data_IF_988111744171
#
_entry.id   IF_988111744171
#
_cell.length_a   1.000
_cell.length_b   1.000
_cell.length_c   1.000
_cell.angle_alpha   90.00
_cell.angle_beta   90.00
_cell.angle_gamma   90.00
#
_symmetry.space_group_name_H-M   'P 1'
#
loop_
_entity.id
_entity.type
_entity.pdbx_description
1 polymer ?
#
# COMPACT_ATOMS: atom_id res chain seq x y z
N UNK A 1 -14.33 -3.58 -46.90
CA UNK A 1 -12.71 -3.77 -46.48
C UNK A 1 -12.81 -3.25 -44.85
N UNK A 2 -13.05 -4.36 -44.11
CA UNK A 2 -12.58 -4.35 -42.92
C UNK A 2 -11.20 -4.23 -41.98
N UNK A 3 -10.86 -2.99 -41.34
CA UNK A 3 -9.45 -2.03 -40.88
C UNK A 3 -8.60 -3.37 -40.39
N UNK A 4 -7.79 -3.77 -41.44
CA UNK A 4 -6.60 -4.30 -40.96
C UNK A 4 -5.57 -3.43 -39.64
N UNK A 5 -5.65 -2.13 -39.96
CA UNK A 5 -4.85 -1.44 -39.26
C UNK A 5 -5.16 -1.70 -37.63
N UNK A 6 -6.31 -1.54 -37.11
CA UNK A 6 -6.76 -1.90 -35.79
C UNK A 6 -5.95 -3.27 -35.19
N UNK A 7 -5.94 -4.39 -36.11
CA UNK A 7 -5.54 -5.45 -36.11
C UNK A 7 -4.09 -6.15 -35.69
N UNK A 8 -3.35 -4.75 -36.23
CA UNK A 8 -1.45 -4.92 -36.59
C UNK A 8 -1.48 -3.69 -35.18
N UNK A 9 -2.17 -2.76 -35.34
CA UNK A 9 -2.10 -2.13 -33.99
C UNK A 9 -2.36 -2.37 -32.33
N UNK A 10 -3.35 -3.19 -31.98
CA UNK A 10 -3.19 -4.33 -30.98
C UNK A 10 -2.32 -5.54 -30.64
N UNK A 11 -1.88 -5.60 -31.89
CA UNK A 11 -1.02 -6.72 -32.02
C UNK A 11 0.25 -6.11 -31.23
N UNK A 12 0.65 -4.94 -31.77
CA UNK A 12 2.33 -4.37 -31.55
C UNK A 12 2.02 -3.98 -30.44
N UNK A 13 1.22 -3.51 -29.81
CA UNK A 13 0.91 -3.17 -28.33
C UNK A 13 0.77 -4.50 -27.52
N UNK A 14 0.52 -5.29 -28.07
CA UNK A 14 0.64 -6.74 -27.13
C UNK A 14 1.74 -7.25 -26.90
N UNK A 15 2.70 -7.27 -28.01
CA UNK A 15 3.64 -7.75 -28.19
C UNK A 15 4.70 -6.53 -27.61
N UNK A 16 4.95 -5.32 -27.39
CA UNK A 16 5.91 -4.47 -26.80
C UNK A 16 5.25 -4.67 -24.83
N UNK A 17 3.79 -4.96 -24.72
CA UNK A 17 3.81 -5.37 -23.22
C UNK A 17 4.45 -6.73 -23.13
N UNK A 18 4.26 -7.50 -23.72
CA UNK A 18 5.08 -9.12 -23.35
C UNK A 18 6.69 -9.00 -23.01
N UNK A 19 6.99 -8.04 -23.83
CA UNK A 19 8.67 -7.99 -23.95
C UNK A 19 8.73 -7.16 -22.75
N UNK A 20 7.99 -5.75 -22.26
CA UNK A 20 8.27 -5.79 -21.64
C UNK A 20 8.38 -6.10 -19.69
N UNK A 21 7.33 -7.10 -20.19
CA UNK A 21 6.57 -7.57 -18.60
C UNK A 21 8.16 -8.76 -18.73
N UNK A 22 8.41 -9.31 -19.68
CA UNK A 22 9.89 -10.69 -19.47
C UNK A 22 10.61 -9.84 -18.91
N UNK A 23 11.07 -8.04 -19.72
CA UNK A 23 12.30 -7.53 -19.24
C UNK A 23 12.11 -7.02 -17.23
N UNK A 24 10.63 -7.29 -16.95
CA UNK A 24 10.34 -6.83 -15.10
C UNK A 24 10.76 -8.03 -14.41
N UNK A 25 10.31 -9.46 -15.17
CA UNK A 25 10.71 -10.61 -14.38
C UNK A 25 11.93 -10.91 -14.24
N UNK A 26 12.72 -10.50 -15.49
CA UNK A 26 14.30 -10.68 -15.28
C UNK A 26 15.06 -9.65 -14.68
N UNK A 27 14.52 -8.41 -14.75
CA UNK A 27 15.11 -7.70 -13.69
C UNK A 27 14.75 -7.79 -11.69
N UNK A 28 13.84 -8.74 -11.71
CA UNK A 28 13.04 -8.62 -10.18
C UNK A 28 13.77 -10.31 -9.78
N UNK A 29 14.15 -11.22 -10.87
CA UNK A 29 15.00 -12.23 -10.77
C UNK A 29 16.26 -11.77 -10.67
N UNK A 30 17.06 -11.00 -10.82
CA UNK A 30 18.21 -10.36 -10.64
C UNK A 30 18.15 -9.74 -9.53
N UNK A 31 17.49 -8.96 -9.18
CA UNK A 31 17.19 -8.05 -7.87
C UNK A 31 17.15 -8.82 -6.83
N UNK A 32 16.50 -9.17 -6.66
CA UNK A 32 15.87 -10.85 -5.55
C UNK A 32 17.09 -11.38 -5.55
N UNK A 33 18.33 -11.82 -6.01
CA UNK A 33 18.93 -12.73 -6.33
C UNK A 33 18.33 -14.13 -6.44
N UNK A 34 17.00 -14.19 -7.23
CA UNK A 34 15.85 -15.52 -7.29
C UNK A 34 16.76 -16.86 -7.55
N UNK A 35 16.82 -17.99 -6.77
CA UNK A 35 17.15 -19.26 -6.97
C UNK A 35 16.72 -19.74 -8.37
N UNK A 36 17.45 -20.48 -8.87
CA UNK A 36 17.53 -20.51 -10.29
C UNK A 36 15.92 -21.41 -10.48
N UNK A 37 15.49 -22.03 -9.59
CA UNK A 37 14.41 -23.23 -10.20
C UNK A 37 13.19 -22.41 -9.57
N UNK A 38 13.16 -21.27 -8.86
CA UNK A 38 12.35 -20.40 -8.68
C UNK A 38 12.21 -19.47 -9.37
N UNK A 39 13.16 -18.99 -10.59
CA UNK A 39 13.74 -18.17 -11.52
C UNK A 39 12.88 -18.76 -12.74
N UNK A 40 13.45 -19.99 -13.06
CA UNK A 40 11.94 -20.34 -14.20
C UNK A 40 10.85 -20.61 -14.01
N UNK A 41 10.51 -21.10 -12.38
CA UNK A 41 8.68 -20.55 -12.32
C UNK A 41 8.51 -19.57 -12.52
N UNK A 42 8.83 -18.64 -11.90
CA UNK A 42 8.64 -16.90 -12.29
C UNK A 42 8.70 -16.82 -13.73
N UNK A 43 9.65 -16.93 -14.73
CA UNK A 43 9.28 -16.61 -16.14
C UNK A 43 8.41 -17.50 -17.00
N UNK A 44 8.25 -18.40 -16.73
CA UNK A 44 6.93 -19.32 -17.24
C UNK A 44 5.67 -19.02 -16.93
N UNK A 45 5.27 -18.59 -15.39
CA UNK A 45 4.34 -18.20 -14.96
C UNK A 45 3.88 -16.78 -15.22
N UNK A 46 2.15 -16.46 -15.16
CA UNK A 46 2.27 -15.13 -15.74
C UNK A 46 2.18 -14.39 -13.96
N UNK A 47 3.33 -14.16 -13.30
CA UNK A 47 2.98 -14.14 -11.61
C UNK A 47 2.99 -12.33 -11.46
N UNK A 48 2.40 -11.52 -12.64
CA UNK A 48 1.85 -10.09 -12.30
C UNK A 48 0.69 -10.31 -11.75
N UNK A 49 -0.26 -10.91 -11.75
CA UNK A 49 -1.97 -11.08 -11.29
C UNK A 49 -1.51 -12.10 -9.64
N UNK A 50 -0.48 -12.92 -9.83
CA UNK A 50 -0.26 -13.92 -8.83
C UNK A 50 0.25 -12.83 -7.28
N UNK A 51 1.25 -11.58 -8.24
CA UNK A 51 1.71 -10.72 -6.84
C UNK A 51 0.74 -10.02 -6.26
N UNK A 52 -0.18 -9.74 -6.26
CA UNK A 52 -0.86 -8.99 -5.71
C UNK A 52 -2.90 -9.25 -4.78
N UNK A 53 -2.43 -10.79 -4.92
CA UNK A 53 -3.15 -11.00 -3.84
C UNK A 53 -2.94 -12.83 -3.28
N UNK A 54 -2.29 -12.74 -2.11
CA UNK A 54 -1.77 -13.77 -1.28
C UNK A 54 -2.23 -13.55 -0.20
N UNK A 55 -2.22 -14.33 0.79
CA UNK A 55 -1.92 -14.48 2.24
C UNK A 55 -0.52 -14.52 3.02
N UNK A 56 -0.72 -13.84 3.96
CA UNK A 56 0.75 -13.50 4.38
C UNK A 56 0.87 -14.38 6.26
N UNK A 57 1.59 -14.57 6.05
CA UNK A 57 2.29 -15.75 7.18
C UNK A 57 2.58 -15.29 8.70
N UNK A 58 2.87 -14.01 8.58
CA UNK A 58 3.31 -13.20 9.66
C UNK A 58 2.75 -11.90 10.35
N UNK A 59 1.14 -12.07 10.12
CA UNK A 59 -0.38 -11.59 11.01
C UNK A 59 0.53 -10.74 12.35
N UNK A 60 1.28 -11.73 13.19
CA UNK A 60 1.54 -11.31 14.71
C UNK A 60 2.70 -9.79 14.28
N UNK A 61 3.57 -10.79 13.91
CA UNK A 61 5.01 -10.09 13.55
C UNK A 61 3.97 -7.92 13.31
N UNK A 62 3.37 -8.34 11.79
CA UNK A 62 2.78 -6.82 11.33
C UNK A 62 1.69 -6.01 12.46
N UNK A 63 1.14 -6.85 13.35
CA UNK A 63 0.73 -5.88 14.57
C UNK A 63 1.59 -5.58 15.87
N UNK A 64 2.57 -6.42 15.62
CA UNK A 64 3.43 -5.44 16.29
C UNK A 64 4.08 -4.91 16.02
N UNK A 65 4.88 -4.81 14.62
CA UNK A 65 5.21 -3.58 14.01
C UNK A 65 4.20 -2.09 14.39
N UNK A 66 2.81 -2.46 13.61
CA UNK A 66 2.61 -1.30 13.58
C UNK A 66 2.11 -0.60 14.97
N UNK A 67 2.20 -1.45 15.93
CA UNK A 67 2.20 -1.18 17.82
C UNK A 67 3.32 -0.17 17.84
N UNK A 68 4.47 -0.77 17.51
CA UNK A 68 5.91 -0.11 17.68
C UNK A 68 5.91 1.39 16.91
N UNK A 69 5.64 1.54 15.96
CA UNK A 69 5.86 2.48 15.08
C UNK A 69 4.40 3.97 15.01
N UNK A 70 3.38 3.25 15.75
CA UNK A 70 2.30 3.92 16.23
C UNK A 70 2.30 4.90 17.38
N UNK A 71 2.47 3.63 18.59
CA UNK A 71 2.08 3.57 19.67
C UNK A 71 0.70 3.06 20.14
N UNK A 72 0.28 2.71 18.98
CA UNK A 72 -1.82 2.08 19.53
C UNK A 72 -1.24 0.59 19.86
N UNK A 73 -2.45 0.13 20.74
CA UNK A 73 -2.39 -1.20 21.57
C UNK A 73 -2.24 -2.26 20.17
N UNK A 74 -1.28 -3.11 20.94
CA UNK A 74 -1.07 -4.86 19.61
C UNK A 74 -2.58 -5.26 19.28
N UNK A 75 -2.84 -5.77 20.40
CA UNK A 75 -4.36 -6.71 20.59
C UNK A 75 -5.40 -5.67 19.75
N UNK A 76 -5.60 -4.60 19.50
CA UNK A 76 -6.67 -3.60 19.21
C UNK A 76 -6.16 -3.93 17.75
N UNK A 77 -5.02 -3.42 17.20
CA UNK A 77 -4.11 -3.72 15.87
C UNK A 77 -4.87 -5.22 15.05
N UNK A 78 -3.99 -6.21 15.73
CA UNK A 78 -4.47 -7.91 15.83
C UNK A 78 -5.74 -7.82 15.49
N UNK A 79 -7.16 -6.90 16.23
CA UNK A 79 -8.16 -7.30 16.22
C UNK A 79 -8.68 -6.75 14.96
N UNK A 80 -8.16 -5.45 14.18
CA UNK A 80 -8.82 -5.45 13.03
C UNK A 80 -7.88 -5.88 11.79
N UNK A 81 -6.51 -6.35 12.23
CA UNK A 81 -6.39 -7.73 10.81
C UNK A 81 -7.22 -8.60 11.19
N UNK A 82 -7.47 -9.10 12.21
CA UNK A 82 -8.50 -10.45 12.11
C UNK A 82 -9.93 -10.14 11.38
N UNK A 83 -10.19 -8.92 11.86
CA UNK A 83 -11.35 -8.30 11.12
C UNK A 83 -11.42 -8.40 9.69
N UNK A 84 -10.56 -7.83 8.86
CA UNK A 84 -10.53 -7.74 7.28
C UNK A 84 -10.53 -9.27 7.20
N UNK A 85 -9.46 -10.15 7.55
CA UNK A 85 -9.26 -11.48 7.43
C UNK A 85 -10.28 -12.37 7.06
N UNK A 86 -11.15 -12.22 8.05
CA UNK A 86 -12.38 -12.96 8.39
C UNK A 86 -13.63 -12.44 8.09
N UNK A 87 -13.86 -10.74 6.77
CA UNK A 87 -14.75 -10.13 6.21
C UNK A 87 -14.94 -11.48 4.94
N UNK A 88 -15.61 -12.50 5.35
CA UNK A 88 -16.03 -13.10 3.90
C UNK A 88 -16.79 -12.41 2.83
N UNK A 89 -17.80 -11.65 3.48
CA UNK A 89 -18.35 -11.24 2.32
C UNK A 89 -17.69 -10.11 1.18
N UNK A 90 -17.23 -9.54 2.05
CA UNK A 90 -15.69 -8.61 1.04
C UNK A 90 -15.00 -9.81 0.56
N UNK A 91 -14.51 -10.63 0.64
CA UNK A 91 -13.72 -11.54 -0.18
C UNK A 91 -14.17 -12.46 -0.71
N UNK A 92 -15.35 -12.59 -0.85
CA UNK A 92 -16.57 -12.94 -1.66
C UNK A 92 -16.88 -12.16 -3.07
N UNK A 93 -17.03 -11.00 -2.61
CA UNK A 93 -17.31 -9.94 -3.78
C UNK A 93 -15.97 -9.38 -4.26
N UNK A 94 -15.15 -9.22 -3.63
CA UNK A 94 -13.63 -8.84 -4.56
C UNK A 94 -13.25 -10.27 -5.45
N UNK A 95 -13.39 -11.45 -4.56
CA UNK A 95 -13.01 -12.70 -5.30
C UNK A 95 -13.93 -12.77 -6.60
N UNK A 96 -15.01 -12.27 -6.52
CA UNK A 96 -16.12 -13.03 -7.97
C UNK A 96 -15.77 -11.77 -8.93
N UNK A 97 -15.06 -10.44 -8.28
CA UNK A 97 -15.28 -9.46 -9.53
C UNK A 97 -13.36 -9.74 -9.98
N UNK A 98 -12.99 -10.15 -9.40
CA UNK A 98 -11.41 -10.65 -10.11
C UNK A 98 -11.29 -11.90 -10.53
N UNK A 99 -12.26 -12.54 -10.59
CA UNK A 99 -12.37 -14.31 -10.75
C UNK A 99 -11.37 -15.48 -10.22
N UNK A 100 -10.78 -15.06 -9.23
CA UNK A 100 -10.07 -15.82 -8.31
C UNK A 100 -10.34 -14.95 -6.57
N UNK A 101 -9.45 -15.87 -5.91
CA UNK A 101 -9.06 -15.44 -4.38
C UNK A 101 -9.36 -14.59 -4.34
N UNK A 102 -10.00 -13.48 -3.66
CA UNK A 102 -9.09 -11.81 -3.13
C UNK A 102 -8.47 -12.07 -1.93
N UNK A 103 -6.57 -11.68 -1.74
CA UNK A 103 -6.11 -11.58 -0.80
C UNK A 103 -5.43 -10.50 -0.73
N UNK A 104 -4.84 -9.90 0.56
CA UNK A 104 -4.87 -8.28 0.97
C UNK A 104 -3.51 -8.57 1.40
N UNK A 105 -2.90 -8.98 1.50
CA UNK A 105 -1.39 -9.26 1.94
C UNK A 105 -0.78 -7.99 2.69
N UNK A 106 0.24 -7.68 3.26
CA UNK A 106 0.14 -6.30 3.58
C UNK A 106 -0.73 -5.56 3.77
N UNK A 107 -1.56 -5.37 2.81
CA UNK A 107 -2.60 -4.49 3.13
C UNK A 107 -3.55 -4.70 4.05
N UNK A 108 -3.69 -5.60 5.00
CA UNK A 108 -4.04 -5.72 6.06
C UNK A 108 -3.41 -4.91 7.19
N UNK A 109 -2.30 -4.43 7.28
CA UNK A 109 -2.18 -3.66 7.78
C UNK A 109 -2.33 -2.20 7.82
N UNK A 110 -2.44 -1.54 6.66
CA UNK A 110 -3.16 -0.44 6.20
C UNK A 110 -4.59 -0.30 6.33
N UNK A 111 -5.56 -2.19 6.72
CA UNK A 111 -6.64 -1.18 6.72
C UNK A 111 -6.83 -1.09 8.45
N UNK A 112 -5.97 -2.36 9.08
CA UNK A 112 -5.58 -1.94 11.08
C UNK A 112 -5.46 -0.58 11.13
N UNK A 113 -4.71 -0.04 10.62
CA UNK A 113 -4.20 1.42 10.80
C UNK A 113 -5.27 2.74 10.53
N UNK A 114 -6.06 2.33 9.42
CA UNK A 114 -6.98 3.11 9.24
C UNK A 114 -8.73 3.16 10.14
N UNK A 115 -8.82 1.86 10.35
CA UNK A 115 -9.91 1.49 11.28
C UNK A 115 -9.05 2.02 13.09
N UNK A 116 -7.70 2.07 13.66
CA UNK A 116 -7.55 2.59 14.42
C UNK A 116 -7.40 4.26 14.56
N UNK A 117 -6.74 4.87 13.37
CA UNK A 117 -6.43 6.08 13.72
C UNK A 117 -7.82 6.96 12.89
N UNK A 118 -8.34 6.36 12.16
CA UNK A 118 -9.56 7.04 11.59
C UNK A 118 -9.26 8.28 11.14
N UNK A 119 -8.92 8.57 9.91
CA UNK A 119 -8.27 9.72 8.96
C UNK A 119 -9.32 10.03 8.55
N UNK A 120 -9.75 11.55 7.90
CA UNK A 120 -10.63 11.92 7.81
C UNK A 120 -10.47 11.45 6.18
N UNK A 121 -8.97 11.89 5.65
CA UNK A 121 -8.91 11.86 4.04
C UNK A 121 -7.56 11.12 3.29
N UNK A 122 -7.83 9.84 3.04
CA UNK A 122 -6.52 8.94 3.00
C UNK A 122 -6.28 9.15 1.63
N UNK A 123 -4.79 9.55 0.69
CA UNK A 123 -4.76 9.39 -0.60
C UNK A 123 -4.04 8.24 -0.69
N UNK A 124 -4.61 7.09 -2.00
CA UNK A 124 -3.52 5.95 -2.47
C UNK A 124 -2.56 6.94 -3.89
N UNK A 125 -1.77 7.13 -4.30
CA UNK A 125 -0.76 7.21 -5.15
C UNK A 125 -0.50 5.74 -5.80
N UNK A 126 -1.28 5.36 -7.08
CA UNK A 126 -1.16 4.10 -7.91
C UNK A 126 -2.73 3.37 -7.34
N UNK A 127 -3.68 3.32 -7.85
CA UNK A 127 -4.76 2.48 -7.16
C UNK A 127 -4.86 1.58 -7.93
N UNK A 128 -3.78 1.34 -9.41
CA UNK A 128 -4.45 0.56 -10.37
C UNK A 128 -5.52 -0.43 -10.30
N UNK A 129 -5.72 -2.04 -10.04
CA UNK A 129 -7.06 -2.44 -10.06
C UNK A 129 -7.95 -2.57 -8.92
N UNK A 130 -6.97 -1.86 -7.85
CA UNK A 130 -8.02 -0.83 -6.68
C UNK A 130 -8.24 -1.98 -5.53
N UNK A 131 -7.45 -2.85 -5.29
CA UNK A 131 -7.34 -4.55 -4.19
C UNK A 131 -6.79 -3.45 -3.08
N UNK A 132 -5.92 -2.49 -3.26
CA UNK A 132 -5.39 -1.55 -1.78
C UNK A 132 -6.37 -0.83 -1.47
N UNK A 133 -7.33 -0.01 -2.45
CA UNK A 133 -8.68 1.07 -2.30
C UNK A 133 -9.63 0.25 -1.78
N UNK A 134 -9.83 -1.25 -1.96
CA UNK A 134 -10.80 -1.66 -1.45
C UNK A 134 -10.37 -2.24 -0.11
N UNK A 135 -9.13 -2.52 0.62
CA UNK A 135 -8.57 -2.59 2.04
C UNK A 135 -9.24 -0.97 2.49
N UNK A 136 -9.04 -0.52 2.09
CA UNK A 136 -9.11 1.32 2.92
C UNK A 136 -10.59 1.35 3.15
N UNK A 137 -11.25 1.61 1.51
CA UNK A 137 -12.65 2.00 1.47
C UNK A 137 -13.30 1.10 2.63
N UNK A 138 -12.95 -0.14 2.99
CA UNK A 138 -13.83 -1.23 3.69
C UNK A 138 -13.16 -0.40 5.38
N UNK A 139 -12.16 -0.32 5.69
CA UNK A 139 -11.96 -0.16 6.67
C UNK A 139 -13.19 1.28 6.95
N UNK A 140 -13.09 2.34 5.72
CA UNK A 140 -13.52 4.04 6.36
C UNK A 140 -14.77 3.84 6.11
N UNK A 141 -15.48 2.76 5.61
CA UNK A 141 -16.89 2.50 5.74
C UNK A 141 -17.20 2.13 7.28
N UNK A 142 -16.46 0.66 7.78
CA UNK A 142 -16.44 0.35 8.92
C UNK A 142 -16.67 1.61 10.11
N UNK A 143 -15.67 2.23 10.18
CA UNK A 143 -15.10 3.51 10.73
C UNK A 143 -16.64 4.44 10.63
N UNK A 144 -17.59 4.65 9.47
CA UNK A 144 -18.33 5.52 9.47
C UNK A 144 -17.98 6.88 8.98
N UNK A 145 -16.43 6.75 8.83
CA UNK A 145 -15.58 8.21 9.11
C UNK A 145 -14.75 8.56 7.46
N UNK A 146 -14.21 9.45 7.01
CA UNK A 146 -13.27 9.70 6.32
C UNK A 146 -13.65 9.33 4.81
N UNK A 147 -12.76 9.73 3.29
CA UNK A 147 -12.92 9.69 2.32
C UNK A 147 -11.41 8.91 2.05
N UNK A 148 -11.69 7.83 1.03
CA UNK A 148 -10.27 7.83 -0.37
C UNK A 148 -10.16 8.81 -1.69
N UNK A 149 -9.15 9.05 -1.82
CA UNK A 149 -8.65 10.06 -2.67
C UNK A 149 -7.83 9.09 -3.90
N UNK A 150 -7.98 8.46 -4.61
CA UNK A 150 -7.23 7.24 -5.15
C UNK A 150 -6.65 8.04 -6.53
N UNK A 151 -5.46 8.15 -6.86
CA UNK A 151 -5.02 8.59 -7.95
C UNK A 151 -3.76 7.99 -9.01
N UNK A 152 -4.05 7.79 -9.83
CA UNK A 152 -3.81 6.56 -11.14
C UNK A 152 -3.22 7.45 -12.79
N UNK A 153 -2.84 6.96 -13.21
CA UNK A 153 -2.15 7.60 -14.42
C UNK A 153 -3.16 6.95 -15.69
N UNK A 154 -4.17 5.60 -15.36
CA UNK A 154 -4.91 5.10 -16.31
C UNK A 154 -6.78 5.80 -15.77
N UNK A 155 -7.49 6.41 -16.55
CA UNK A 155 -8.46 6.57 -15.89
C UNK A 155 -9.58 5.09 -15.58
N UNK A 156 -10.37 5.35 -14.91
CA UNK A 156 -11.49 4.65 -15.30
C UNK A 156 -12.48 4.25 -16.54
N UNK A 157 -12.36 3.05 -16.90
CA UNK A 157 -12.75 1.45 -16.18
C UNK A 157 -11.48 1.11 -15.62
N UNK A 158 -10.18 1.67 -16.26
CA UNK A 158 -9.17 0.63 -16.45
C UNK A 158 -7.94 0.54 -15.13
N UNK A 159 -8.56 1.59 -14.39
CA UNK A 159 -7.65 1.63 -12.87
C UNK A 159 -9.47 1.47 -11.90
N UNK A 160 -9.16 1.23 -10.70
CA UNK A 160 -10.55 0.98 -9.85
C UNK A 160 -11.30 -0.63 -10.31
N UNK A 161 -11.40 -0.97 -11.15
CA UNK A 161 -12.48 -1.76 -11.20
C UNK A 161 -12.68 -2.57 -10.43
N UNK A 162 -12.11 -3.03 -9.16
CA UNK A 162 -12.33 -4.06 -8.06
C UNK A 162 -13.32 -3.06 -6.89
N UNK A 163 -13.01 -2.07 -7.42
CA UNK A 163 -13.96 -1.15 -6.12
C UNK A 163 -15.74 -1.65 -5.96
N UNK A 164 -16.13 -2.25 -5.24
CA UNK A 164 -17.55 -2.06 -4.78
C UNK A 164 -18.01 -1.11 -4.74
N UNK A 165 -19.56 -0.94 -6.05
CA UNK A 165 -20.70 -0.29 -6.07
C UNK A 165 -21.13 1.08 -4.68
N UNK A 166 -21.13 -0.14 -3.55
CA UNK A 166 -21.59 0.20 -2.07
C UNK A 166 -20.14 0.75 -1.42
N UNK A 167 -18.69 0.33 -1.54
CA UNK A 167 -17.90 1.48 -1.50
C UNK A 167 -17.39 2.69 -1.92
N UNK A 168 -17.78 2.86 -3.08
CA UNK A 168 -17.52 4.07 -4.04
C UNK A 168 -18.27 5.11 -3.58
N UNK A 169 -19.15 5.23 -2.64
CA UNK A 169 -20.00 6.79 -1.49
C UNK A 169 -18.81 7.07 -1.00
N UNK A 170 -17.89 6.81 -0.60
CA UNK A 170 -16.54 7.54 0.32
C UNK A 170 -14.94 7.61 -0.94
N UNK A 171 -14.91 7.27 -1.93
CA UNK A 171 -14.09 7.22 -3.44
C UNK A 171 -13.75 8.75 -4.17
N UNK A 172 -13.03 9.25 -4.48
CA UNK A 172 -13.03 9.93 -5.15
C UNK A 172 -11.59 9.28 -6.19
N UNK A 173 -12.25 9.32 -7.47
CA UNK A 173 -10.99 8.99 -8.09
C UNK A 173 -10.43 10.21 -8.95
N UNK A 174 -9.04 10.42 -9.19
CA UNK A 174 -8.25 11.67 -9.77
C UNK A 174 -7.10 10.94 -10.98
N UNK A 175 -7.78 10.86 -12.19
CA UNK A 175 -6.68 9.87 -13.54
C UNK A 175 -5.85 11.40 -13.98
N UNK A 176 -4.99 10.63 -13.95
CA UNK A 176 -3.78 11.85 -14.69
C UNK A 176 -1.90 11.66 -13.99
N UNK A 177 -1.08 11.97 -14.37
CA UNK A 177 0.06 12.12 -13.58
C UNK A 177 0.26 12.40 -12.46
N UNK A 178 0.91 11.74 -11.61
CA UNK A 178 0.45 11.47 -10.38
C UNK A 178 1.33 13.11 -9.42
N UNK A 179 2.76 13.53 -10.77
CA UNK A 179 3.58 14.48 -10.72
C UNK A 179 2.73 15.98 -11.13
N UNK A 180 1.63 15.94 -11.88
CA UNK A 180 1.06 16.77 -12.64
C UNK A 180 -0.39 17.39 -11.78
N UNK A 181 -0.60 16.29 -11.10
CA UNK A 181 -2.55 16.09 -10.27
C UNK A 181 -1.94 16.31 -8.43
N UNK A 182 -1.10 15.66 -8.26
CA UNK A 182 -0.83 15.74 -6.74
C UNK A 182 -0.66 16.97 -5.86
N UNK A 183 0.18 18.12 -6.98
CA UNK A 183 0.36 19.13 -5.80
C UNK A 183 -1.21 19.94 -5.94
N UNK A 184 -2.00 19.62 -7.10
CA UNK A 184 -3.61 20.16 -6.89
C UNK A 184 -4.45 19.86 -5.84
N UNK A 185 -4.17 18.95 -5.55
CA UNK A 185 -5.17 17.95 -4.14
C UNK A 185 -4.08 18.41 -2.99
N UNK A 186 -2.98 18.57 -3.00
CA UNK A 186 -2.43 19.54 -1.97
C UNK A 186 -3.38 20.61 -1.71
N UNK A 187 -3.19 21.29 -2.52
CA UNK A 187 -3.63 22.89 -2.33
C UNK A 187 -5.08 22.76 -1.78
N UNK A 188 -6.46 21.71 -2.11
CA UNK A 188 -7.40 21.56 -1.13
C UNK A 188 -7.96 20.98 -0.25
N UNK A 189 -6.84 19.88 0.22
CA UNK A 189 -7.01 18.58 0.84
C UNK A 189 -5.61 18.82 1.94
N UNK A 190 -6.46 18.70 3.51
CA UNK A 190 -5.89 17.86 4.29
C UNK A 190 -5.68 16.22 4.24
N UNK A 191 -4.46 16.03 4.14
CA UNK A 191 -3.91 14.52 3.86
C UNK A 191 -4.00 13.83 5.09
N UNK A 192 -4.57 13.22 5.58
CA UNK A 192 -3.83 12.61 6.85
C UNK A 192 -3.43 11.53 6.68
N UNK A 193 -3.63 10.66 5.92
CA UNK A 193 -2.84 9.36 5.30
C UNK A 193 -2.73 9.14 3.79
N UNK A 194 -1.03 9.32 3.67
CA UNK A 194 -0.54 9.34 2.32
C UNK A 194 -0.17 7.89 2.38
N UNK A 195 0.01 7.04 1.41
CA UNK A 195 -0.16 6.01 0.95
C UNK A 195 0.78 5.80 -1.05
N UNK A 196 1.96 5.75 -0.80
CA UNK A 196 3.09 5.64 -1.89
C UNK A 196 2.83 4.50 -2.23
N UNK A 197 1.69 4.09 -3.97
CA UNK A 197 1.89 2.48 -4.15
C UNK A 197 2.04 3.18 -5.79
N UNK A 198 2.65 3.84 -6.38
CA UNK A 198 2.75 3.88 -7.89
C UNK A 198 3.94 4.19 -8.11
N UNK A 199 4.68 4.61 -8.94
CA UNK A 199 5.96 4.10 -9.49
C UNK A 199 6.93 4.21 -8.75
N UNK A 200 7.74 3.08 -8.32
CA UNK A 200 8.39 2.50 -6.88
C UNK A 200 9.93 3.03 -7.55
N UNK A 201 10.39 4.11 -8.63
CA UNK A 201 11.72 4.03 -9.03
C UNK A 201 11.96 5.46 -7.90
N UNK A 202 13.22 5.79 -6.79
CA UNK A 202 13.83 6.58 -6.11
C UNK A 202 13.17 7.98 -6.59
N UNK A 203 13.15 8.74 -7.14
CA UNK A 203 13.25 9.54 -8.05
C UNK A 203 11.40 9.83 -7.79
N UNK A 204 10.69 8.80 -8.19
CA UNK A 204 9.73 9.48 -8.44
C UNK A 204 8.36 9.52 -6.89
N UNK A 205 9.18 8.51 -6.04
CA UNK A 205 8.73 8.29 -4.41
C UNK A 205 9.00 9.51 -3.93
N UNK A 206 10.59 10.03 -4.05
CA UNK A 206 11.08 11.33 -3.74
C UNK A 206 10.18 12.56 -4.05
N UNK A 207 10.09 12.78 -5.39
CA UNK A 207 9.16 14.09 -5.71
C UNK A 207 7.81 13.54 -4.95
N UNK A 208 7.20 12.46 -4.90
CA UNK A 208 5.63 12.83 -4.09
C UNK A 208 6.00 13.15 -2.64
N UNK A 209 6.97 12.66 -2.44
CA UNK A 209 7.22 13.21 -0.34
C UNK A 209 7.00 14.56 -0.38
N UNK A 210 8.07 15.01 -1.66
CA UNK A 210 8.57 16.77 -1.19
C UNK A 210 7.37 17.23 -1.93
N UNK A 211 6.12 16.98 -2.65
CA UNK A 211 5.10 17.91 -3.09
C UNK A 211 3.99 17.61 -1.48
N UNK A 212 3.93 16.14 -0.71
CA UNK A 212 3.40 16.41 -0.11
C UNK A 212 3.32 17.14 1.39
N UNK A 213 4.72 17.47 1.25
CA UNK A 213 5.52 17.58 2.87
C UNK A 213 5.22 18.87 3.00
N UNK A 214 4.85 20.16 2.85
CA UNK A 214 4.65 21.11 3.11
C UNK A 214 2.72 21.44 3.33
N UNK A 215 1.92 20.78 3.22
CA UNK A 215 0.94 20.36 3.40
C UNK A 215 0.08 19.01 4.50
N UNK A 216 1.44 18.47 4.72
CA UNK A 216 0.91 17.31 6.21
C UNK A 216 0.68 17.80 7.18
N UNK A 217 -0.75 17.82 7.92
CA UNK A 217 -0.59 18.30 9.08
C UNK A 217 -0.24 17.23 10.02
N UNK A 218 0.41 18.19 11.30
CA UNK A 218 0.97 17.21 12.70
C UNK A 218 0.19 15.88 12.55
N UNK A 219 0.47 14.80 12.89
CA UNK A 219 -0.06 13.52 13.24
C UNK A 219 -0.13 12.64 11.36
N UNK A 220 0.03 13.32 10.85
CA UNK A 220 -0.24 12.77 9.31
C UNK A 220 0.62 11.37 9.36
N UNK A 221 0.01 10.39 8.41
CA UNK A 221 1.20 9.29 8.57
C UNK A 221 1.36 9.21 7.42
N UNK A 222 2.29 8.75 6.87
CA UNK A 222 2.73 8.37 5.47
C UNK A 222 3.38 7.07 5.24
N UNK A 223 2.97 6.24 3.99
CA UNK A 223 2.91 4.84 3.91
C UNK A 223 4.11 5.21 2.63
N UNK A 224 4.91 4.11 2.64
CA UNK A 224 5.57 2.98 1.11
C UNK A 224 5.08 1.90 1.26
N UNK A 225 4.69 1.21 0.36
CA UNK A 225 4.30 0.54 -0.20
C UNK A 225 5.69 -0.79 -0.55
N UNK A 226 6.71 -0.06 -1.04
CA UNK A 226 8.04 -0.56 -1.36
C UNK A 226 9.28 0.08 -0.77
N UNK A 227 9.47 0.31 0.57
CA UNK A 227 10.16 0.96 1.52
C UNK A 227 11.29 0.01 2.08
N UNK A 228 12.01 -0.41 1.03
CA UNK A 228 12.39 -2.16 1.03
C UNK A 228 14.27 -1.67 1.37
N UNK A 229 15.05 -1.82 3.17
CA UNK A 229 16.11 -2.32 2.22
C UNK A 229 16.62 -3.43 2.26
N UNK A 230 16.83 -3.36 1.63
CA UNK A 230 17.44 -4.79 0.21
C UNK A 230 19.13 -5.28 0.82
N UNK A 231 19.13 -5.66 2.09
CA UNK A 231 20.76 -5.91 2.44
C UNK A 231 21.72 -4.69 2.64
N UNK A 232 22.57 -4.66 2.23
CA UNK A 232 23.34 -3.61 2.20
C UNK A 232 23.43 -2.09 1.32
N UNK A 233 22.01 -2.29 0.60
CA UNK A 233 21.49 -1.13 0.09
C UNK A 233 21.20 -0.06 0.68
N UNK A 234 21.35 0.89 0.44
CA UNK A 234 21.07 2.52 0.76
C UNK A 234 20.07 2.39 1.81
N UNK A 235 19.62 3.42 2.42
CA UNK A 235 18.17 3.42 2.73
C UNK A 235 17.24 3.61 1.80
N UNK A 236 16.01 3.09 2.41
CA UNK A 236 14.90 3.71 1.78
C UNK A 236 14.28 4.69 1.71
N UNK A 237 13.73 5.59 0.50
CA UNK A 237 13.47 7.09 0.24
C UNK A 237 12.61 7.36 1.21
N UNK A 238 12.10 6.63 1.96
CA UNK A 238 10.70 6.97 3.00
C UNK A 238 11.94 7.25 4.11
N UNK A 239 12.56 6.31 4.02
CA UNK A 239 13.44 6.36 5.47
C UNK A 239 14.30 7.88 5.83
N UNK A 240 14.76 7.80 4.19
CA UNK A 240 15.55 9.40 3.93
C UNK A 240 15.01 10.54 4.23
N UNK A 241 13.85 10.60 3.45
CA UNK A 241 12.70 11.76 3.85
C UNK A 241 12.42 12.30 5.48
N UNK A 242 12.38 10.51 6.16
CA UNK A 242 11.55 11.21 7.45
C UNK A 242 12.66 11.25 8.38
N UNK A 243 14.02 11.52 7.90
CA UNK A 243 15.22 11.69 8.70
C UNK A 243 14.90 13.16 8.64
N UNK A 244 15.05 13.50 6.88
CA UNK A 244 15.10 14.90 7.01
C UNK A 244 14.17 15.79 7.69
N UNK A 245 13.10 15.15 7.60
CA UNK A 245 11.40 15.61 8.43
C UNK A 245 11.89 15.63 9.62
N UNK A 246 12.58 14.86 10.62
CA UNK A 246 12.34 14.62 11.71
C UNK A 246 11.86 13.52 12.21
N UNK A 247 11.20 12.84 11.40
CA UNK A 247 10.06 11.97 11.47
C UNK A 247 10.50 10.80 12.06
N UNK A 248 9.99 9.85 13.05
CA UNK A 248 10.06 8.36 13.26
C UNK A 248 9.83 8.10 11.57
N UNK A 249 10.75 6.85 11.40
CA UNK A 249 10.33 5.63 10.33
C UNK A 249 10.61 4.34 10.85
N UNK A 250 9.77 3.27 10.52
CA UNK A 250 10.05 1.72 10.86
C UNK A 250 9.32 1.34 9.66
N UNK A 251 9.99 -0.10 9.64
CA UNK A 251 9.92 -0.78 8.42
C UNK A 251 9.47 -2.56 9.05
N UNK A 252 8.52 -3.32 8.07
CA UNK A 252 8.40 -4.28 8.29
C UNK A 252 8.08 -5.00 7.07
N UNK A 253 8.43 -6.51 6.74
CA UNK A 253 8.67 -7.11 6.12
C UNK A 253 7.45 -8.42 5.57
N UNK A 254 6.94 -8.47 5.11
CA UNK A 254 5.80 -9.37 4.78
C UNK A 254 6.14 -11.14 4.13
N UNK A 255 5.27 -11.94 4.74
CA UNK A 255 5.87 -13.21 4.26
C UNK A 255 4.80 -14.10 3.56
N UNK A 256 4.96 -13.45 2.46
CA UNK A 256 3.75 -14.59 1.18
C UNK A 256 3.75 -15.54 1.30
N UNK A 257 2.12 -16.37 1.70
CA UNK A 257 1.91 -17.93 2.14
C UNK A 257 2.07 -18.52 0.21
N UNK A 258 2.58 -19.24 0.02
CA UNK A 258 2.77 -20.03 -1.46
C UNK A 258 2.70 -19.03 -2.51
N UNK A 259 3.76 -18.00 -2.34
CA UNK A 259 4.37 -17.51 -3.39
C UNK A 259 5.41 -17.28 -3.51
N UNK A 260 6.32 -17.13 -4.94
CA UNK A 260 7.46 -17.32 -4.77
C UNK A 260 8.26 -15.87 -4.25
N UNK A 261 7.32 -14.59 -4.49
CA UNK A 261 7.64 -13.49 -3.93
C UNK A 261 8.04 -13.67 -2.69
N UNK A 262 9.39 -12.65 -2.14
CA UNK A 262 9.81 -13.00 -1.06
C UNK A 262 9.28 -11.70 -0.24
N UNK A 263 7.99 -11.39 -0.60
CA UNK A 263 7.27 -9.92 -0.05
C UNK A 263 7.83 -8.83 0.36
N UNK A 264 7.08 -7.94 -0.15
CA UNK A 264 7.37 -6.11 -0.37
C UNK A 264 7.66 -6.14 1.35
N UNK A 265 8.30 -4.95 1.48
CA UNK A 265 8.64 -4.45 2.46
C UNK A 265 7.72 -2.68 2.72
N UNK A 266 6.99 -3.15 3.77
CA UNK A 266 5.95 -1.95 4.10
C UNK A 266 6.33 -0.58 4.99
N UNK A 267 6.79 -0.16 4.69
CA UNK A 267 7.55 1.56 5.25
C UNK A 267 6.33 2.13 6.06
N UNK A 268 6.46 2.67 7.03
CA UNK A 268 5.91 3.59 8.08
C UNK A 268 6.23 5.09 8.44
N UNK A 269 5.93 5.97 8.45
CA UNK A 269 6.34 6.97 8.96
C UNK A 269 5.56 8.33 9.10
N UNK A 270 5.37 8.60 10.77
CA UNK A 270 5.16 9.39 11.53
C UNK A 270 5.64 10.54 12.30
N UNK A 271 5.13 11.64 12.98
CA UNK A 271 5.79 12.34 14.12
C UNK A 271 6.41 12.03 15.45
N UNK A 272 7.66 12.35 15.11
CA UNK A 272 7.97 11.71 16.87
C UNK A 272 7.55 11.99 18.05
N UNK A 273 6.70 12.90 18.17
CA UNK A 273 5.86 13.57 19.26
C UNK A 273 4.93 12.10 19.20
N UNK A 274 4.18 11.82 18.35
CA UNK A 274 3.20 10.54 18.67
C UNK A 274 3.71 9.69 19.16
N UNK A 275 5.16 8.93 19.29
CA UNK A 275 5.77 8.54 19.31
C UNK A 275 6.41 8.44 21.21
N UNK A 276 6.67 9.57 21.47
CA UNK A 276 6.93 9.57 22.57
C UNK A 276 6.06 9.78 23.71
N UNK A 277 4.45 10.51 23.07
CA UNK A 277 3.55 10.03 24.18
C UNK A 277 3.06 9.01 24.78
N UNK A 278 3.85 8.11 24.32
CA UNK A 278 2.80 6.18 24.68
C UNK A 278 4.15 5.71 25.39
N UNK A 279 5.07 5.90 25.66
CA UNK A 279 6.42 5.72 26.57
C UNK A 279 5.83 6.11 27.90
N UNK A 280 5.50 7.20 28.11
CA UNK A 280 5.31 7.96 29.31
C UNK A 280 3.59 7.48 30.41
N UNK A 281 3.07 6.44 29.23
CA UNK A 281 1.70 6.54 30.15
C UNK A 281 1.88 5.34 30.81
N UNK A 282 3.10 4.55 31.31
CA UNK A 282 3.09 3.40 31.89
C UNK A 282 3.57 3.45 33.09
N UNK A 283 4.59 4.24 33.61
CA UNK A 283 4.98 4.64 34.77
C UNK A 283 4.32 6.00 35.84
N UNK A 284 3.31 5.51 36.25
CA UNK A 284 2.71 6.09 37.60
C UNK A 284 2.05 4.85 38.40
N UNK A 285 2.54 3.81 38.55
CA UNK A 285 1.81 2.80 39.81
C UNK A 285 2.42 3.77 41.10
N UNK A 286 1.55 4.48 41.41
CA UNK A 286 1.61 4.72 42.73
C UNK A 286 2.00 3.53 44.00
N UNK A 287 3.30 3.82 44.08
CA UNK A 287 3.56 2.95 45.63
C UNK A 287 2.79 4.13 47.08
N UNK A 288 1.83 3.43 47.35
CA UNK A 288 1.35 3.57 48.54
C UNK A 288 1.73 2.20 49.49
N UNK A 289 2.40 2.76 50.76
CA UNK A 289 2.42 2.09 51.60
C UNK A 289 2.01 2.25 52.97
N UNK A 290 1.55 1.48 54.05
CA UNK A 290 1.03 0.40 54.48
C UNK A 290 -0.18 1.46 55.42
#
# INVERSE_FOLDING_TARGET
VLDESLGMKNFRHSLSHKKWLIGRKIDNIRFYNVPPVRALQHLLFDVEYDNFTYDISNCDELSQFLSRATGINESELAGYIAEILNDETLHTEISGRFKRPARFGRRVGWYALIRATRPAVVVEAGVHDGLGACAILSALAKNNHGKLIGMDIQPEPGSAWLIPPHLRTRFEFIAGDIAETLPALCERERIDLFIHDSDHSEIFEAMEYEVITPHLPQGAIVISDCAAPVGNIPPCVLEVWAQQQNRHFDSWQEKPIGHFYFGAHFGISLDKSQTESSGNAGIHRNVTQP
#
